data_IF_547107310295
#
_entry.id   IF_547107310295
#
_cell.length_a   1.000
_cell.length_b   1.000
_cell.length_c   1.000
_cell.angle_alpha   90.00
_cell.angle_beta   90.00
_cell.angle_gamma   90.00
#
_symmetry.space_group_name_H-M   'P 1'
#
loop_
_entity.id
_entity.type
_entity.pdbx_description
1 polymer ?
#
# COMPACT_ATOMS: atom_id res chain seq x y z
N UNK A 1 15.57 -5.33 11.26
CA UNK A 1 14.69 -6.10 10.08
C UNK A 1 13.34 -5.99 10.91
N UNK A 2 11.81 -5.52 10.01
CA UNK A 2 10.79 -5.45 10.81
C UNK A 2 9.91 -6.29 10.37
N UNK A 3 8.83 -6.24 11.35
CA UNK A 3 7.58 -7.66 11.17
C UNK A 3 6.20 -6.91 10.87
N UNK A 4 6.39 -5.72 10.58
CA UNK A 4 4.93 -5.02 9.94
C UNK A 4 5.04 -3.64 9.27
N UNK A 5 4.63 -3.43 8.25
CA UNK A 5 4.54 -2.55 7.38
C UNK A 5 3.38 -1.82 7.69
N UNK A 6 2.77 -0.63 7.65
CA UNK A 6 1.56 0.15 7.76
C UNK A 6 1.91 1.72 6.26
N UNK A 7 1.70 1.38 5.34
CA UNK A 7 1.69 2.31 4.57
C UNK A 7 0.05 2.86 3.65
N UNK A 8 0.17 4.04 3.01
CA UNK A 8 -1.02 4.54 2.38
C UNK A 8 -1.55 3.93 0.44
N UNK A 9 -2.44 3.63 0.10
CA UNK A 9 -2.43 3.49 -1.38
C UNK A 9 -1.17 3.76 -1.97
N UNK A 10 -0.76 4.69 -2.30
CA UNK A 10 0.08 5.45 -2.97
C UNK A 10 1.53 4.89 -2.71
N UNK A 11 1.56 4.66 -1.36
CA UNK A 11 3.00 3.81 -1.14
C UNK A 11 2.93 2.29 -1.33
N UNK A 12 1.81 1.52 -2.15
CA UNK A 12 1.33 0.17 -2.44
C UNK A 12 1.62 0.42 -3.96
N UNK A 13 0.91 1.53 -4.63
CA UNK A 13 1.16 1.04 -6.01
C UNK A 13 1.95 1.57 -6.62
N UNK A 14 2.52 2.89 -6.17
CA UNK A 14 4.08 3.43 -7.00
C UNK A 14 5.33 2.33 -6.69
N UNK A 15 5.19 1.39 -5.40
CA UNK A 15 6.48 0.15 -5.63
C UNK A 15 6.42 -0.73 -6.95
N UNK A 16 4.79 -0.96 -6.92
CA UNK A 16 4.08 -1.91 -8.33
C UNK A 16 4.88 -1.01 -9.80
N UNK A 17 4.35 -0.39 -9.81
CA UNK A 17 4.27 0.81 -10.83
C UNK A 17 5.34 1.04 -11.27
N UNK A 18 7.03 0.91 -10.26
CA UNK A 18 8.14 1.29 -10.50
C UNK A 18 8.63 0.08 -10.92
N UNK A 19 8.13 -0.93 -10.93
CA UNK A 19 8.86 -2.23 -11.63
C UNK A 19 8.48 -2.58 -12.88
N UNK A 20 7.30 -1.53 -13.31
CA UNK A 20 6.87 -1.38 -14.72
C UNK A 20 7.31 -0.23 -15.53
N UNK A 21 7.25 0.71 -14.71
CA UNK A 21 8.19 1.80 -15.43
C UNK A 21 8.91 3.04 -14.79
N UNK A 22 9.74 3.42 -15.16
CA UNK A 22 10.48 4.47 -13.77
C UNK A 22 9.57 5.02 -13.89
N UNK A 23 9.93 6.17 -13.08
CA UNK A 23 10.11 7.72 -12.19
C UNK A 23 10.97 8.58 -12.57
N UNK A 24 10.81 9.79 -13.26
CA UNK A 24 11.92 10.20 -13.24
C UNK A 24 12.03 11.79 -11.85
N UNK A 25 13.36 12.38 -12.45
CA UNK A 25 13.43 13.69 -11.58
C UNK A 25 13.08 14.89 -12.30
N UNK A 26 12.61 15.78 -11.97
CA UNK A 26 11.97 16.69 -12.48
C UNK A 26 12.12 17.83 -11.03
N UNK A 27 11.15 19.00 -11.33
CA UNK A 27 11.39 20.09 -10.55
C UNK A 27 10.04 20.54 -10.05
N UNK A 28 10.15 21.23 -8.48
CA UNK A 28 9.14 21.68 -7.88
C UNK A 28 8.70 23.17 -8.58
N UNK A 29 8.64 23.60 -9.61
CA UNK A 29 8.50 24.94 -10.00
C UNK A 29 8.06 24.38 -11.70
N UNK A 30 7.64 23.46 -12.01
CA UNK A 30 7.21 23.03 -13.36
C UNK A 30 5.84 23.62 -13.13
N UNK A 31 5.51 24.22 -14.64
CA UNK A 31 3.72 24.08 -14.44
C UNK A 31 2.84 23.48 -15.00
N UNK A 32 2.14 22.99 -13.56
CA UNK A 32 0.75 21.94 -13.72
C UNK A 32 -0.09 21.97 -15.01
N UNK A 33 0.23 22.75 -16.00
CA UNK A 33 -0.78 22.88 -16.50
C UNK A 33 0.06 22.38 -18.39
N UNK A 34 0.95 22.78 -18.23
CA UNK A 34 1.82 21.97 -19.04
C UNK A 34 2.44 20.23 -18.88
N UNK A 35 2.47 20.23 -18.22
CA UNK A 35 2.19 18.95 -17.36
C UNK A 35 1.32 17.99 -18.12
N UNK A 36 -0.11 18.37 -17.50
CA UNK A 36 -1.32 18.31 -17.81
C UNK A 36 -1.45 17.54 -19.39
N UNK A 37 -1.24 18.86 -20.34
CA UNK A 37 -1.25 18.42 -21.68
C UNK A 37 -0.40 17.75 -22.06
N UNK A 38 1.02 17.67 -21.08
CA UNK A 38 1.98 16.41 -21.92
C UNK A 38 1.50 14.99 -21.28
N UNK A 39 0.20 14.89 -20.22
CA UNK A 39 -0.02 13.56 -19.79
C UNK A 39 1.08 13.39 -18.85
N UNK A 40 1.34 14.19 -17.84
CA UNK A 40 3.05 13.68 -16.60
C UNK A 40 2.07 13.87 -15.78
N UNK A 41 2.07 13.31 -14.63
CA UNK A 41 1.57 13.18 -13.32
C UNK A 41 2.70 13.68 -12.54
N UNK A 42 2.33 14.98 -11.45
CA UNK A 42 4.14 14.99 -10.18
C UNK A 42 3.77 15.04 -9.28
N UNK A 43 4.98 14.30 -8.37
CA UNK A 43 4.87 14.43 -7.28
C UNK A 43 6.03 15.09 -6.43
N UNK A 44 5.85 16.16 -5.78
CA UNK A 44 6.64 17.23 -5.50
C UNK A 44 7.81 17.24 -6.86
N UNK A 45 8.94 16.66 -6.73
CA UNK A 45 10.28 17.37 -7.96
C UNK A 45 10.28 16.08 -8.73
N UNK A 46 9.27 14.85 -8.75
CA UNK A 46 9.59 13.55 -9.59
C UNK A 46 7.92 13.73 -10.66
N UNK A 47 8.21 13.23 -11.63
CA UNK A 47 7.60 13.21 -13.05
C UNK A 47 6.81 11.88 -12.77
N UNK A 48 5.89 11.26 -13.09
CA UNK A 48 5.44 9.86 -13.67
C UNK A 48 4.84 10.15 -14.77
N UNK A 49 5.39 9.42 -15.94
CA UNK A 49 4.36 9.75 -17.05
C UNK A 49 2.85 8.71 -17.09
N UNK A 50 1.92 9.14 -17.47
CA UNK A 50 0.32 8.70 -17.45
C UNK A 50 0.64 7.29 -18.42
N UNK A 51 1.24 6.61 -19.21
CA UNK A 51 1.97 5.56 -19.60
C UNK A 51 1.80 4.62 -18.29
N UNK A 52 2.90 5.01 -17.53
CA UNK A 52 2.79 3.85 -16.40
C UNK A 52 1.56 3.76 -15.39
N UNK A 53 0.78 4.89 -15.26
CA UNK A 53 -0.89 4.02 -14.99
C UNK A 53 -1.52 3.43 -15.68
N UNK A 54 -0.95 3.33 -17.05
CA UNK A 54 -1.62 2.06 -17.78
C UNK A 54 -1.12 0.79 -18.26
N UNK A 55 0.44 0.85 -18.34
CA UNK A 55 1.03 -0.40 -18.30
C UNK A 55 0.41 -1.08 -16.67
N UNK A 56 -0.30 -0.26 -16.02
CA UNK A 56 -0.22 -1.00 -14.60
C UNK A 56 -2.21 -0.90 -14.48
N UNK A 57 -2.79 -0.68 -14.58
CA UNK A 57 -3.84 -1.32 -15.36
C UNK A 57 -4.30 -2.45 -16.04
N UNK A 58 -3.07 -2.52 -17.15
CA UNK A 58 -3.05 -3.67 -17.74
C UNK A 58 -2.42 -4.74 -17.04
N UNK A 59 -1.71 -4.44 -16.02
CA UNK A 59 -1.54 -5.45 -15.51
C UNK A 59 -2.07 -6.13 -14.02
N UNK A 60 -3.13 -4.74 -13.45
CA UNK A 60 -3.96 -5.38 -12.45
C UNK A 60 -5.22 -5.91 -12.53
N UNK A 61 -5.37 -5.57 -13.83
CA UNK A 61 -6.70 -5.71 -14.21
C UNK A 61 -7.15 -7.15 -14.13
N UNK A 62 -6.58 -8.16 -14.72
CA UNK A 62 -6.15 -9.75 -14.80
C UNK A 62 -6.36 -9.87 -13.54
N UNK A 63 -5.22 -9.34 -12.54
CA UNK A 63 -5.79 -9.86 -11.16
C UNK A 63 -6.98 -9.58 -10.21
N UNK A 64 -7.52 -8.61 -10.52
CA UNK A 64 -8.71 -8.33 -9.90
C UNK A 64 -9.86 -9.14 -10.26
N UNK A 65 -9.48 -9.37 -11.27
CA UNK A 65 -10.45 -10.61 -11.98
C UNK A 65 -10.54 -11.85 -11.01
N UNK A 66 -9.35 -12.26 -11.07
CA UNK A 66 -8.76 -13.42 -10.11
C UNK A 66 -9.15 -13.29 -8.90
N UNK A 67 -8.68 -12.03 -8.22
CA UNK A 67 -9.68 -12.03 -6.81
C UNK A 67 -10.87 -12.14 -6.49
N UNK A 68 -11.82 -11.68 -7.36
CA UNK A 68 -13.37 -11.67 -7.60
C UNK A 68 -13.62 -13.26 -8.08
N UNK A 69 -13.26 -14.04 -8.59
CA UNK A 69 -13.53 -15.67 -9.10
C UNK A 69 -13.02 -15.69 -7.66
N UNK A 70 -11.66 -15.84 -7.44
CA UNK A 70 -11.81 -16.61 -5.71
C UNK A 70 -12.39 -16.71 -5.07
N UNK A 71 -12.76 -14.84 -5.03
CA UNK A 71 -14.06 -14.75 -4.26
C UNK A 71 -15.22 -15.25 -3.79
N UNK A 72 -15.69 -15.65 -5.22
CA UNK A 72 -16.90 -16.05 -5.43
C UNK A 72 -17.21 -17.55 -5.89
N UNK A 73 -16.04 -18.39 -6.45
CA UNK A 73 -15.83 -19.63 -6.25
C UNK A 73 -15.58 -20.19 -4.60
N UNK A 74 -14.16 -19.56 -3.70
CA UNK A 74 -13.63 -20.68 -3.16
C UNK A 74 -14.30 -19.62 -1.32
N UNK A 75 -15.55 -18.57 -1.88
CA UNK A 75 -15.74 -17.80 -0.41
C UNK A 75 -14.13 -17.35 0.09
N UNK A 76 -13.73 -16.62 -0.57
CA UNK A 76 -12.44 -15.76 -0.19
C UNK A 76 -13.06 -14.55 0.46
N UNK A 77 -12.95 -14.29 1.23
CA UNK A 77 -13.04 -12.47 2.07
C UNK A 77 -11.46 -11.75 1.68
N UNK A 78 -11.35 -10.79 1.02
CA UNK A 78 -9.98 -10.36 0.75
C UNK A 78 -10.06 -8.91 1.91
N UNK A 79 -9.11 -8.72 2.50
CA UNK A 79 -8.37 -7.62 2.84
C UNK A 79 -7.24 -6.92 2.31
N UNK A 80 -7.47 -5.46 2.87
CA UNK A 80 -5.70 -4.86 1.94
C UNK A 80 -4.77 -5.42 2.07
N UNK A 81 -4.39 -6.09 3.58
CA UNK A 81 -2.98 -7.16 3.40
C UNK A 81 -2.91 -7.90 2.66
N UNK A 82 -3.84 -9.00 2.62
CA UNK A 82 -4.19 -10.34 1.77
C UNK A 82 -3.92 -9.95 0.22
N UNK A 83 -5.00 -8.72 -0.47
CA UNK A 83 -4.40 -8.07 -1.77
C UNK A 83 -2.54 -7.75 -1.88
N UNK A 84 -2.36 -7.32 -0.79
CA UNK A 84 -0.75 -6.24 -1.37
C UNK A 84 0.24 -7.44 -1.10
N UNK A 85 -0.03 -8.37 -0.49
CA UNK A 85 0.50 -9.86 -0.05
C UNK A 85 0.75 -10.58 -1.18
N UNK A 86 -0.85 -10.77 -2.09
CA UNK A 86 -1.12 -10.99 -3.29
C UNK A 86 -0.11 -10.78 -4.83
N UNK A 87 -0.28 -9.50 -4.78
CA UNK A 87 0.25 -8.58 -5.65
C UNK A 87 1.94 -8.50 -5.48
N UNK A 88 2.44 -8.81 -3.96
CA UNK A 88 3.70 -8.81 -3.72
C UNK A 88 4.36 -10.13 -4.56
N UNK A 89 3.88 -11.02 -4.55
CA UNK A 89 3.97 -12.49 -5.47
C UNK A 89 3.93 -12.82 -6.58
N UNK A 90 2.92 -11.93 -7.32
CA UNK A 90 2.41 -11.90 -8.42
C UNK A 90 3.07 -10.74 -9.24
N UNK A 91 3.94 -9.77 -8.49
CA UNK A 91 4.84 -8.73 -9.44
C UNK A 91 6.25 -8.87 -9.49
N UNK A 92 6.59 -9.89 -8.66
CA UNK A 92 7.79 -11.15 -8.65
C UNK A 92 9.01 -10.62 -9.06
N UNK A 93 9.23 -9.31 -8.64
CA UNK A 93 10.46 -8.76 -9.23
C UNK A 93 11.63 -8.21 -7.72
N UNK A 94 12.38 -8.14 -7.82
CA UNK A 94 13.62 -8.07 -6.11
C UNK A 94 13.59 -6.96 -5.99
N UNK A 95 13.35 -5.64 -6.62
CA UNK A 95 13.34 -4.43 -6.74
C UNK A 95 12.24 -3.75 -6.36
N UNK A 96 11.39 -5.21 -5.91
CA UNK A 96 9.51 -4.38 -4.91
C UNK A 96 10.14 -4.60 -3.61
N UNK A 97 9.75 -3.90 -2.64
CA UNK A 97 9.20 -4.09 -1.03
C UNK A 97 8.12 -4.88 -0.99
N UNK A 98 6.86 -4.76 -1.82
CA UNK A 98 5.76 -5.78 -1.24
C UNK A 98 6.24 -6.93 -2.20
N UNK A 99 7.02 -7.19 -3.12
CA UNK A 99 7.73 -8.69 -3.26
C UNK A 99 8.82 -9.00 -1.78
N UNK A 100 9.68 -8.42 -1.41
CA UNK A 100 9.98 -8.88 0.04
C UNK A 100 8.98 -9.39 0.84
N UNK A 101 8.25 -8.37 1.31
CA UNK A 101 7.59 -8.43 2.39
C UNK A 101 6.45 -9.68 2.13
N UNK A 102 5.98 -10.39 1.17
CA UNK A 102 4.98 -11.10 0.68
C UNK A 102 6.78 -12.69 0.63
N UNK A 103 7.33 -12.36 0.36
CA UNK A 103 8.29 -13.71 0.57
C UNK A 103 8.59 -13.69 1.96
N UNK A 104 8.91 -12.77 2.71
CA UNK A 104 9.65 -12.95 4.29
C UNK A 104 8.01 -13.20 4.96
N UNK A 105 6.98 -12.99 4.65
CA UNK A 105 5.31 -13.13 4.92
C UNK A 105 5.63 -11.49 6.48
N UNK A 106 5.81 -10.71 5.88
CA UNK A 106 6.16 -9.76 6.22
C UNK A 106 4.04 -9.01 6.17
N UNK A 107 3.83 -8.42 6.60
CA UNK A 107 1.94 -7.91 6.94
C UNK A 107 2.50 -6.32 6.77
N UNK A 108 1.82 -6.31 4.90
CA UNK A 108 1.56 -4.82 5.26
C UNK A 108 0.29 -4.45 5.10
N UNK A 109 -0.39 -3.63 5.88
CA UNK A 109 -1.60 -3.10 6.09
C UNK A 109 -1.96 -1.49 5.12
N UNK A 110 -2.72 -1.39 4.61
CA UNK A 110 -3.32 0.46 3.71
C UNK A 110 -4.72 0.13 4.41
N UNK A 111 -5.32 0.96 4.95
CA UNK A 111 -6.66 0.90 5.88
C UNK A 111 -7.52 1.66 4.45
N UNK A 112 -6.74 2.37 3.93
CA UNK A 112 -7.21 3.49 2.52
C UNK A 112 -6.82 2.74 1.83
N UNK A 113 -7.13 1.45 1.11
CA UNK A 113 -6.21 0.76 -0.17
C UNK A 113 -7.49 1.55 -1.42
N UNK A 114 -8.16 2.14 -1.33
CA UNK A 114 -8.61 2.62 -2.22
C UNK A 114 -8.80 4.18 -2.55
N UNK A 115 -7.80 4.54 -2.14
CA UNK A 115 -7.29 6.43 -1.65
C UNK A 115 -5.87 6.68 -3.07
N UNK A 116 -6.01 5.95 -3.78
CA UNK A 116 -5.06 6.12 -5.28
C UNK A 116 -5.50 5.26 -6.65
N UNK A 117 -4.55 5.45 -7.33
CA UNK A 117 -4.64 4.44 -8.57
C UNK A 117 -5.26 3.01 -9.05
N UNK A 118 -4.75 2.13 -7.30
CA UNK A 118 -5.55 0.92 -7.38
C UNK A 118 -7.13 0.95 -7.28
N UNK A 119 -7.31 2.10 -6.46
CA UNK A 119 -9.06 2.52 -6.58
C UNK A 119 -9.65 2.35 -7.50
N UNK A 120 -8.74 3.55 -8.66
CA UNK A 120 -9.60 3.88 -9.96
C UNK A 120 -9.52 2.65 -10.78
N UNK A 121 -8.82 1.61 -10.46
CA UNK A 121 -8.92 0.26 -11.29
C UNK A 121 -10.00 -0.51 -10.47
N UNK A 122 -9.98 -0.51 -9.43
CA UNK A 122 -11.08 -1.10 -8.97
C UNK A 122 -12.70 -1.02 -9.24
N UNK A 123 -12.39 0.79 -9.18
CA UNK A 123 -13.88 1.68 -9.85
C UNK A 123 -14.10 0.83 -11.23
N UNK A 124 -12.97 0.97 -11.97
CA UNK A 124 -13.39 0.77 -13.32
C UNK A 124 -13.94 -0.94 -13.38
N UNK A 125 -13.00 -2.07 -12.76
CA UNK A 125 -13.37 -2.94 -12.71
C UNK A 125 -14.48 -3.47 -12.28
N UNK A 126 -14.71 -2.85 -11.19
CA UNK A 126 -16.51 -2.68 -10.42
C UNK A 126 -17.70 -2.72 -11.27
N UNK A 127 -17.66 -1.71 -12.51
CA UNK A 127 -18.49 -1.76 -13.79
C UNK A 127 -18.26 -2.94 -14.56
N UNK A 128 -16.91 -3.49 -14.57
CA UNK A 128 -17.39 -4.63 -15.74
C UNK A 128 -17.59 -5.97 -15.17
N UNK A 129 -16.91 -6.03 -13.84
CA UNK A 129 -17.48 -7.39 -13.37
C UNK A 129 -17.72 -7.08 -11.76
N UNK A 130 -18.62 -6.65 -11.17
CA UNK A 130 -19.33 -6.08 -10.14
C UNK A 130 -19.23 -7.37 -8.98
N UNK A 131 -19.20 -7.14 -7.36
CA UNK A 131 -19.11 -8.26 -6.65
C UNK A 131 -17.36 -8.06 -5.74
N UNK A 132 -16.64 -7.09 -6.33
CA UNK A 132 -15.61 -7.77 -5.22
C UNK A 132 -15.26 -7.27 -4.32
N UNK A 133 -15.50 -7.47 -3.31
CA UNK A 133 -15.51 -6.99 -1.34
C UNK A 133 -14.12 -7.10 -1.25
N UNK A 134 -14.18 -6.10 -0.32
CA UNK A 134 -12.84 -5.92 0.34
C UNK A 134 -13.21 -5.65 2.11
N UNK A 135 -12.74 -6.35 2.90
CA UNK A 135 -13.03 -6.34 4.08
C UNK A 135 -11.71 -5.68 4.91
N UNK A 136 -11.94 -4.41 5.78
CA UNK A 136 -11.27 -3.80 6.12
C UNK A 136 -10.96 -3.96 7.91
N UNK A 137 -11.77 -4.70 8.24
CA UNK A 137 -12.19 -5.17 9.89
C UNK A 137 -11.29 -6.30 9.96
N UNK A 138 -11.10 -6.67 9.22
CA UNK A 138 -10.13 -8.21 9.17
C UNK A 138 -9.15 -7.56 9.46
N UNK A 139 -8.59 -6.56 8.80
CA UNK A 139 -7.01 -6.24 8.53
C UNK A 139 -6.85 -5.43 9.82
N UNK A 140 -7.51 -4.89 10.82
CA UNK A 140 -8.19 -3.82 11.95
C UNK A 140 -7.74 -5.18 12.55
N UNK A 141 -8.46 -6.32 12.75
CA UNK A 141 -8.29 -7.23 13.61
C UNK A 141 -6.74 -7.99 13.59
N UNK A 142 -6.19 -7.83 12.05
CA UNK A 142 -4.96 -9.09 12.48
C UNK A 142 -3.91 -7.89 12.98
N UNK A 143 -4.02 -6.56 12.75
CA UNK A 143 -3.29 -5.50 13.08
C UNK A 143 -3.21 -5.48 14.61
N UNK A 144 -4.03 -5.47 15.43
CA UNK A 144 -4.30 -4.77 16.48
C UNK A 144 -3.80 -6.45 17.55
N UNK A 145 -3.90 -7.77 17.00
CA UNK A 145 -3.55 -8.66 17.51
C UNK A 145 -2.17 -8.85 17.50
N UNK A 146 -1.43 -8.62 16.53
CA UNK A 146 0.13 -8.50 16.09
C UNK A 146 0.55 -7.75 17.60
N UNK A 147 0.18 -6.30 17.74
CA UNK A 147 0.26 -5.27 18.80
C UNK A 147 0.58 -6.14 20.29
N UNK A 148 -1.01 -6.96 20.83
CA UNK A 148 -1.24 -7.12 21.43
C UNK A 148 -0.52 -8.69 22.28
N UNK A 149 -0.25 -9.35 20.96
CA UNK A 149 0.58 -10.82 21.40
C UNK A 149 1.93 -10.12 21.64
N UNK A 150 2.44 -8.92 21.46
CA UNK A 150 4.33 -9.34 21.28
C UNK A 150 4.47 -8.71 22.58
N UNK A 151 5.83 -8.97 22.97
CA UNK A 151 5.81 -8.79 24.75
C UNK A 151 6.84 -7.21 24.14
N UNK A 152 7.17 -6.78 23.47
CA UNK A 152 7.89 -5.22 23.45
C UNK A 152 7.41 -4.39 22.04
N UNK A 153 7.37 -3.68 21.83
CA UNK A 153 7.16 -2.95 20.64
C UNK A 153 7.82 -1.41 19.96
N UNK A 154 8.38 -2.06 18.96
CA UNK A 154 9.12 -0.46 18.81
C UNK A 154 8.44 0.05 17.17
N UNK A 155 8.28 1.35 16.99
CA UNK A 155 7.54 2.18 16.44
C UNK A 155 8.67 2.93 15.31
N UNK A 156 8.61 2.85 14.00
CA UNK A 156 9.60 3.45 13.70
C UNK A 156 8.47 4.81 12.44
N UNK A 157 8.30 5.51 12.45
CA UNK A 157 7.07 5.94 11.43
C UNK A 157 8.04 7.74 10.91
N UNK A 158 7.85 7.23 9.67
CA UNK A 158 8.24 8.21 8.35
C UNK A 158 6.81 8.91 8.42
N UNK A 159 6.86 10.37 8.05
CA UNK A 159 5.82 10.84 7.81
C UNK A 159 4.96 10.98 8.79
N UNK A 160 3.16 11.65 8.80
CA UNK A 160 1.96 11.38 9.47
C UNK A 160 1.00 10.59 8.86
N UNK A 161 -0.63 11.39 9.34
CA UNK A 161 -1.45 10.67 8.64
C UNK A 161 -2.25 9.17 9.10
N UNK A 162 -2.76 8.47 8.11
CA UNK A 162 -3.67 7.47 8.43
C UNK A 162 -2.51 6.50 8.95
N UNK A 163 -1.50 6.31 8.56
CA UNK A 163 -0.13 5.27 8.87
C UNK A 163 0.04 5.47 10.12
N UNK A 164 0.54 7.04 10.42
CA UNK A 164 1.15 7.05 12.23
C UNK A 164 -0.22 6.80 12.86
N UNK A 165 -1.54 7.17 13.01
CA UNK A 165 -2.57 7.15 13.48
C UNK A 165 -2.57 5.93 13.80
N UNK A 166 -2.74 4.91 12.76
CA UNK A 166 -3.44 3.53 12.82
C UNK A 166 -2.20 2.66 13.48
N UNK A 167 -1.15 2.79 13.30
CA UNK A 167 -0.31 2.03 13.93
C UNK A 167 0.11 2.00 15.57
N UNK A 168 -0.10 3.76 16.07
CA UNK A 168 -0.52 3.94 17.47
C UNK A 168 -1.52 3.97 17.77
N UNK A 169 -2.75 3.60 17.14
CA UNK A 169 -4.32 2.59 17.86
C UNK A 169 -3.40 1.44 18.23
N UNK A 170 -3.06 1.12 17.05
CA UNK A 170 -2.54 -0.50 17.64
C UNK A 170 -1.98 -1.05 18.81
N UNK A 171 -1.20 -0.21 19.17
CA UNK A 171 -0.21 0.17 20.07
C UNK A 171 -0.53 0.58 21.45
N UNK A 172 -1.80 1.08 20.99
CA UNK A 172 -2.64 1.91 22.70
C UNK A 172 -3.54 0.89 23.02
N UNK A 173 -3.67 -0.36 22.47
CA UNK A 173 -4.11 -1.60 23.09
C UNK A 173 -3.21 -2.99 23.98
N UNK A 174 -1.78 -2.44 23.76
CA UNK A 174 -0.70 -2.64 24.97
C UNK A 174 -0.26 -1.83 26.23
N UNK A 175 -0.20 -2.43 27.47
CA UNK A 175 0.46 -2.08 28.26
C UNK A 175 1.89 -2.18 28.58
N UNK A 176 2.68 -2.43 28.06
CA UNK A 176 4.52 -2.29 27.80
C UNK A 176 5.07 -1.42 26.87
N UNK A 177 6.30 -1.13 27.41
CA UNK A 177 7.40 -0.10 26.78
C UNK A 177 7.31 -0.31 25.12
N UNK A 178 7.49 0.98 24.89
CA UNK A 178 6.76 1.23 23.86
C UNK A 178 8.14 2.30 23.07
N UNK A 179 9.07 2.06 22.45
CA UNK A 179 10.21 2.95 21.82
C UNK A 179 9.29 3.49 20.11
N UNK A 180 10.06 4.55 20.46
CA UNK A 180 9.20 5.51 18.97
C UNK A 180 10.21 6.21 18.25
N UNK A 181 10.54 6.11 17.13
CA UNK A 181 11.55 7.38 16.15
C UNK A 181 10.36 7.77 15.58
N UNK A 182 10.09 8.94 15.46
CA UNK A 182 8.93 9.68 14.54
C UNK A 182 9.87 11.00 13.77
N UNK A 183 10.21 10.68 12.44
CA UNK A 183 10.61 11.81 11.35
C UNK A 183 9.51 12.44 10.49
N UNK A 184 9.24 13.46 10.44
CA UNK A 184 8.40 13.76 9.39
C UNK A 184 9.07 15.67 9.19
N UNK A 185 8.41 15.27 7.78
CA UNK A 185 8.68 16.57 7.10
C UNK A 185 7.10 16.41 5.77
N UNK A 186 6.02 16.52 6.17
CA UNK A 186 4.84 16.38 5.38
C UNK A 186 4.26 15.26 4.78
N UNK A 187 5.19 14.46 3.67
CA UNK A 187 5.27 14.37 2.78
C UNK A 187 5.05 12.45 2.17
N UNK A 188 5.65 11.71 3.17
CA UNK A 188 5.96 10.30 3.01
C UNK A 188 5.98 9.88 4.13
N UNK A 189 4.78 8.70 4.20
CA UNK A 189 4.28 7.81 5.10
C UNK A 189 4.15 6.56 5.15
N UNK A 190 6.09 5.94 5.40
CA UNK A 190 5.82 4.81 5.14
C UNK A 190 6.40 4.55 7.13
N UNK A 191 5.57 3.25 8.14
CA UNK A 191 5.69 3.09 9.46
C UNK A 191 5.93 1.53 9.17
N UNK A 192 7.20 1.38 9.98
CA UNK A 192 7.87 0.29 10.10
C UNK A 192 7.83 0.18 11.58
N UNK A 193 6.76 -1.29 11.86
CA UNK A 193 7.29 -2.21 13.34
C UNK A 193 7.76 -3.41 13.57
N UNK A 194 9.30 -3.12 14.48
CA UNK A 194 10.31 -3.43 15.02
C UNK A 194 9.77 -4.47 16.02
N UNK A 195 9.29 -5.86 16.06
CA UNK A 195 9.14 -6.68 17.17
C UNK A 195 10.28 -6.98 17.62
N UNK A 196 10.49 -6.93 19.19
CA UNK A 196 11.53 -7.68 19.90
C UNK A 196 10.63 -8.57 20.70
#
# INVERSE_FOLDING_TARGET
MVDCIVTTAGGVEEDLIKCLAPTYVGDFNFDGRILRDKAINRIGNLLVPNDNYCKFEDWVMPRLDALLDEQKKKGKVWSPSTIIERLGHEINDSNSILYWAAKNRIPIFCPALTDGSLGDMMYFHSYRNPGLVIDILQDLRRLNRIAVKSTNTGMIILGGGVVKHHICNANLMVRFDIYYMFMSRDQIHICLHVLF
#
